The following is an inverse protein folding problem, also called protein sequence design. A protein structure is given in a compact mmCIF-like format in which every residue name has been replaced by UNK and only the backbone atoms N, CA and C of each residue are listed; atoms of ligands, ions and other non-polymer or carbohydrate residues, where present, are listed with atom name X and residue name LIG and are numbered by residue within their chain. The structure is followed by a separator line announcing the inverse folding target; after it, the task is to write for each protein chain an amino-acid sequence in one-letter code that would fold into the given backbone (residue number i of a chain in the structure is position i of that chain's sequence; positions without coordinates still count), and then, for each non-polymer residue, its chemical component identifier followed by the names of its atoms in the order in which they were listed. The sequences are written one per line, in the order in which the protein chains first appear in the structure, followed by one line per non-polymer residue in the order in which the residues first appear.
data_IF_329601295787
#
_entry.id   IF_329601295787
#
_cell.length_a   1.000
_cell.length_b   1.000
_cell.length_c   1.000
_cell.angle_alpha   90.00
_cell.angle_beta   90.00
_cell.angle_gamma   90.00
#
_symmetry.space_group_name_H-M   'P 1'
#
loop_
_entity.id
_entity.type
_entity.pdbx_description
1 polymer ?
#
# COMPACT_ATOMS: atom_id res chain seq x y z
N UNK A 1 3.27 -4.73 7.19
CA UNK A 1 3.83 -5.00 9.12
C UNK A 1 2.82 -4.50 9.35
N UNK A 2 1.58 -3.20 9.23
CA UNK A 2 0.64 -2.50 10.22
C UNK A 2 -0.38 -3.77 10.54
N UNK A 3 -0.82 -4.28 9.33
CA UNK A 3 -1.88 -5.73 9.57
C UNK A 3 -1.52 -6.72 10.36
N UNK A 4 0.18 -6.86 10.19
CA UNK A 4 0.80 -7.95 10.52
C UNK A 4 0.65 -7.89 12.73
N UNK A 5 1.69 -6.49 12.53
CA UNK A 5 1.49 -6.01 14.29
C UNK A 5 0.51 -5.72 14.80
N UNK A 6 -1.16 -5.78 13.70
CA UNK A 6 -1.96 -5.39 14.73
C UNK A 6 -3.02 -6.83 14.72
N UNK A 7 -2.20 -8.12 14.42
CA UNK A 7 -2.56 -9.70 14.42
C UNK A 7 -3.14 -10.40 13.21
N UNK A 8 -3.85 -9.71 12.22
CA UNK A 8 -4.43 -10.04 11.21
C UNK A 8 -3.61 -11.59 10.89
N UNK A 9 -4.35 -12.14 10.57
CA UNK A 9 -4.40 -13.96 10.56
C UNK A 9 -4.08 -13.87 8.92
N UNK A 10 -4.77 -13.05 8.18
CA UNK A 10 -4.65 -13.47 6.88
C UNK A 10 -4.51 -12.18 6.09
N UNK A 11 -3.55 -11.81 4.94
CA UNK A 11 -2.64 -10.73 4.51
C UNK A 11 -2.91 -10.97 2.90
N UNK A 12 -3.47 -10.58 2.19
CA UNK A 12 -3.63 -10.48 0.86
C UNK A 12 -2.51 -9.50 0.07
N UNK A 13 -1.43 -9.81 -0.42
CA UNK A 13 -1.01 -8.86 -1.95
C UNK A 13 -1.78 -9.04 -2.96
N UNK A 14 -2.13 -7.97 -3.43
CA UNK A 14 -2.47 -8.15 -4.76
C UNK A 14 -2.19 -7.21 -5.88
N UNK A 15 -1.15 -7.45 -6.74
CA UNK A 15 -0.08 -7.03 -7.91
C UNK A 15 -0.07 -7.34 -8.95
N UNK A 16 0.22 -6.57 -10.10
CA UNK A 16 0.26 -7.11 -11.51
C UNK A 16 1.93 -7.44 -11.95
N UNK A 17 2.40 -7.41 -10.76
CA UNK A 17 4.07 -7.49 -10.65
C UNK A 17 4.13 -9.00 -9.62
N UNK A 18 3.94 -10.58 -10.21
CA UNK A 18 4.35 -11.24 -9.40
C UNK A 18 5.71 -11.06 -8.43
N UNK A 19 6.94 -10.53 -9.11
CA UNK A 19 7.96 -10.63 -7.87
C UNK A 19 7.99 -9.92 -7.11
N UNK A 20 6.85 -8.66 -7.00
CA UNK A 20 6.84 -8.13 -5.76
C UNK A 20 6.62 -8.99 -4.46
N UNK A 21 5.70 -10.19 -4.51
CA UNK A 21 5.19 -11.21 -3.51
C UNK A 21 6.64 -12.12 -2.36
N UNK A 22 7.77 -11.71 -3.42
CA UNK A 22 8.49 -12.53 -1.65
C UNK A 22 9.21 -11.46 -0.70
N UNK A 23 9.19 -10.34 -1.36
CA UNK A 23 9.50 -8.79 -0.79
C UNK A 23 8.23 -8.57 0.51
N UNK A 24 6.61 -8.80 -0.19
CA UNK A 24 6.08 -8.72 0.58
C UNK A 24 5.76 -9.66 1.51
N UNK A 25 5.93 -10.93 1.76
CA UNK A 25 5.87 -12.21 2.28
C UNK A 25 6.39 -11.52 3.43
N UNK A 26 7.91 -11.05 3.78
CA UNK A 26 8.90 -10.42 4.45
C UNK A 26 8.09 -9.25 5.37
N UNK A 27 7.03 -8.40 4.69
CA UNK A 27 6.13 -7.44 5.31
C UNK A 27 5.04 -7.91 6.22
N UNK A 28 4.54 -9.13 6.03
CA UNK A 28 3.83 -10.25 6.19
C UNK A 28 2.78 -10.46 5.61
N UNK A 29 2.97 -10.41 4.17
CA UNK A 29 2.01 -10.93 3.10
C UNK A 29 1.84 -12.72 3.33
N UNK A 30 0.69 -12.91 4.11
CA UNK A 30 0.13 -14.50 3.86
C UNK A 30 0.18 -15.02 2.29
N UNK A 31 -0.96 -14.61 1.35
CA UNK A 31 -1.28 -14.68 0.48
C UNK A 31 -1.19 -13.74 -0.52
N UNK A 32 -0.76 -14.42 -2.13
CA UNK A 32 -0.29 -13.35 -3.16
C UNK A 32 -1.50 -13.91 -4.37
N UNK A 33 -2.01 -12.49 -4.94
CA UNK A 33 -3.12 -12.47 -6.13
C UNK A 33 -2.49 -11.66 -7.46
N UNK A 34 -2.46 -12.26 -8.34
CA UNK A 34 -1.72 -11.52 -9.61
C UNK A 34 -3.47 -11.24 -10.19
N UNK A 35 -3.94 -10.45 -10.35
CA UNK A 35 -5.12 -10.00 -11.22
C UNK A 35 -5.03 -10.53 -12.26
N UNK A 36 -3.98 -10.89 -13.27
CA UNK A 36 -3.83 -11.19 -14.48
C UNK A 36 -4.10 -12.64 -14.73
N UNK A 37 -3.87 -13.10 -13.98
CA UNK A 37 -4.56 -14.89 -13.49
C UNK A 37 -6.12 -14.71 -13.55
N UNK A 38 -6.96 -13.62 -13.60
CA UNK A 38 -8.47 -13.20 -13.52
C UNK A 38 -8.86 -12.30 -14.33
N UNK A 39 -10.12 -12.72 -14.57
CA UNK A 39 -10.58 -11.37 -15.05
C UNK A 39 -11.08 -10.34 -14.47
N UNK A 40 -9.86 -9.38 -14.42
CA UNK A 40 -10.52 -8.47 -13.23
C UNK A 40 -9.11 -7.05 -13.57
N UNK A 41 -9.89 -6.00 -14.02
CA UNK A 41 -8.75 -5.04 -14.30
C UNK A 41 -8.32 -3.93 -13.38
N UNK A 42 -6.97 -3.44 -13.22
CA UNK A 42 -6.63 -2.67 -12.24
C UNK A 42 -5.30 -1.67 -12.87
N UNK A 43 -6.08 -0.28 -12.42
CA UNK A 43 -4.82 0.84 -12.62
C UNK A 43 -5.56 2.28 -12.58
N UNK A 44 -7.04 2.47 -11.54
CA UNK A 44 -7.37 3.51 -10.95
C UNK A 44 -8.64 3.25 -9.96
N UNK A 45 -9.21 4.16 -10.11
CA UNK A 45 -10.52 4.47 -9.64
C UNK A 45 -11.61 3.01 -9.45
N UNK A 46 -11.24 2.40 -10.29
CA UNK A 46 -11.59 0.56 -9.99
C UNK A 46 -11.64 0.22 -9.28
N UNK A 47 -9.67 0.08 -8.71
CA UNK A 47 -9.17 -1.09 -7.98
C UNK A 47 -9.73 -0.21 -6.65
N UNK A 48 -10.20 0.97 -6.42
CA UNK A 48 -10.84 1.19 -5.15
C UNK A 48 -11.98 1.24 -4.98
N UNK A 49 -13.04 0.59 -6.08
CA UNK A 49 -14.18 0.05 -5.79
C UNK A 49 -14.31 -1.71 -5.93
N UNK A 50 -13.44 -2.18 -6.44
CA UNK A 50 -12.91 -3.48 -6.18
C UNK A 50 -12.38 -3.17 -4.69
N UNK A 51 -11.83 -2.98 -4.77
CA UNK A 51 -11.71 -3.04 -2.53
C UNK A 51 -12.42 -2.51 -1.83
N UNK A 52 -13.36 -2.19 -2.22
CA UNK A 52 -14.67 -1.58 -1.38
C UNK A 52 -15.74 -3.55 -1.28
N UNK A 53 -16.03 -3.53 -2.92
CA UNK A 53 -16.90 -4.86 -3.04
C UNK A 53 -16.38 -6.06 -2.35
N UNK A 54 -15.15 -6.01 -2.60
CA UNK A 54 -13.99 -7.42 -1.93
C UNK A 54 -14.46 -7.22 -0.19
N UNK A 55 -14.77 -6.04 0.55
CA UNK A 55 -14.70 -6.21 1.31
C UNK A 55 -16.33 -7.17 2.52
N UNK A 56 -16.02 -7.89 3.48
CA UNK A 56 -16.96 -8.43 4.08
C UNK A 56 -18.13 -7.60 4.39
N UNK A 57 -19.15 -8.33 3.51
CA UNK A 57 -20.75 -7.95 3.83
C UNK A 57 -21.09 -7.95 5.00
N UNK A 58 -21.73 -6.74 6.06
CA UNK A 58 -21.79 -6.17 7.42
C UNK A 58 -20.84 -5.51 8.35
N UNK A 59 -19.56 -5.37 7.89
CA UNK A 59 -18.89 -4.84 8.69
C UNK A 59 -17.72 -5.06 8.02
N UNK A 60 -17.31 -4.95 6.99
CA UNK A 60 -16.34 -4.67 6.31
C UNK A 60 -15.98 -3.07 5.79
N UNK A 61 -14.03 -3.07 6.24
CA UNK A 61 -13.72 -1.66 5.83
C UNK A 61 -12.70 -1.57 4.66
N UNK A 62 -13.55 -0.78 3.88
CA UNK A 62 -12.51 -0.42 2.80
C UNK A 62 -11.43 0.82 3.07
N UNK A 63 -10.18 1.07 3.36
CA UNK A 63 -9.40 2.36 2.95
C UNK A 63 -8.80 2.89 2.44
N UNK A 64 -9.31 4.24 1.43
CA UNK A 64 -8.45 4.53 0.17
C UNK A 64 -6.97 4.88 0.72
N UNK A 65 -5.76 4.52 0.20
CA UNK A 65 -4.47 5.43 0.70
C UNK A 65 -4.09 6.15 -0.72
N UNK A 66 -4.23 5.04 -2.01
CA UNK A 66 -3.89 6.12 -3.44
C UNK A 66 -4.50 7.89 -3.95
N UNK A 67 -3.93 8.22 -4.69
CA UNK A 67 -3.88 9.67 -4.73
C UNK A 67 -4.46 9.38 -6.48
N UNK A 68 -5.63 9.40 -6.70
CA UNK A 68 -6.28 9.23 -8.02
C UNK A 68 -6.12 11.00 -8.46
N UNK A 69 -5.87 10.68 -10.27
CA UNK A 69 -5.93 11.60 -10.82
C UNK A 69 -7.14 12.57 -10.73
N UNK A 70 -6.62 14.23 -11.08
CA UNK A 70 -8.06 15.02 -11.20
C UNK A 70 -8.66 14.47 -12.42
N UNK A 71 -10.14 14.81 -11.28
CA UNK A 71 -11.41 14.86 -12.22
C UNK A 71 -11.85 12.88 -12.13
N UNK A 72 -10.95 12.14 -11.69
CA UNK A 72 -11.79 10.64 -11.40
C UNK A 72 -12.75 10.72 -10.41
N UNK A 73 -13.50 10.02 -10.33
CA UNK A 73 -14.38 9.63 -9.45
C UNK A 73 -14.39 7.99 -9.22
N UNK A 74 -14.90 7.92 -8.07
CA UNK A 74 -14.89 6.43 -7.44
C UNK A 74 -16.50 6.47 -7.52
N UNK A 75 -16.93 5.24 -7.68
CA UNK A 75 -18.59 4.77 -7.88
C UNK A 75 -18.83 3.49 -7.16
N UNK A 76 -19.87 3.01 -6.62
CA UNK A 76 -20.22 1.60 -6.35
C UNK A 76 -21.50 1.60 -6.09
N UNK A 77 -22.39 0.42 -6.10
CA UNK A 77 -23.73 0.67 -5.50
C UNK A 77 -23.93 0.87 -4.10
N UNK A 78 -24.81 2.10 -3.87
CA UNK A 78 -25.02 2.16 -2.83
C UNK A 78 -25.58 0.77 -1.44
N UNK A 79 -26.34 -0.18 -2.18
CA UNK A 79 -26.50 -1.14 -1.50
C UNK A 79 -25.66 -1.73 -0.67
N UNK A 80 -23.95 -1.96 -0.97
CA UNK A 80 -22.83 -2.16 -0.88
C UNK A 80 -22.46 -1.39 0.22
N UNK A 81 -22.94 -0.17 0.82
CA UNK A 81 -22.72 0.60 2.38
C UNK A 81 -24.07 0.08 2.71
N UNK A 82 -25.25 0.35 2.30
CA UNK A 82 -26.35 0.20 3.23
C UNK A 82 -26.39 -1.69 3.43
N UNK A 83 -25.52 -2.43 2.93
CA UNK A 83 -25.71 -3.96 3.76
C UNK A 83 -24.16 -3.92 4.67
N UNK A 84 -23.78 -2.88 5.49
CA UNK A 84 -23.02 -2.52 6.39
C UNK A 84 -21.44 -2.76 6.27
N UNK A 85 -21.27 -2.16 5.12
CA UNK A 85 -19.57 -1.56 4.26
C UNK A 85 -19.29 -0.37 4.85
N UNK A 86 -17.99 -0.16 5.07
CA UNK A 86 -17.67 0.97 5.50
C UNK A 86 -16.38 1.59 4.26
N UNK A 87 -16.71 2.90 3.41
CA UNK A 87 -15.56 3.23 2.85
C UNK A 87 -14.90 4.74 3.65
N UNK A 88 -13.97 4.95 3.45
CA UNK A 88 -13.40 6.31 3.70
C UNK A 88 -11.80 6.20 3.09
N UNK A 89 -11.14 7.26 3.46
CA UNK A 89 -9.70 7.45 3.04
C UNK A 89 -9.00 7.57 4.25
N UNK A 90 -7.85 7.78 4.27
CA UNK A 90 -6.64 8.54 5.15
C UNK A 90 -5.64 9.27 4.41
N UNK A 91 -4.97 9.94 4.72
CA UNK A 91 -4.13 11.14 4.75
C UNK A 91 -2.72 10.61 5.87
N UNK A 92 -1.54 10.59 4.89
CA UNK A 92 -0.39 10.54 5.74
C UNK A 92 -0.63 9.53 7.20
N UNK A 93 -1.74 8.29 6.61
CA UNK A 93 -2.00 6.99 7.81
C UNK A 93 -2.59 7.75 8.88
N UNK A 94 -3.07 8.86 8.70
CA UNK A 94 -3.99 9.82 9.83
C UNK A 94 -3.00 9.95 11.08
N UNK A 95 -1.53 9.82 11.09
CA UNK A 95 -1.12 11.00 12.22
C UNK A 95 -0.55 12.24 12.01
N UNK A 96 -0.72 12.82 12.85
CA UNK A 96 -0.04 14.15 13.29
C UNK A 96 1.49 14.25 13.05
N UNK A 97 2.04 14.81 12.15
CA UNK A 97 2.69 15.16 11.65
C UNK A 97 4.21 14.94 12.65
N UNK A 98 4.13 16.25 13.28
CA UNK A 98 5.14 16.84 14.08
C UNK A 98 4.98 16.09 15.62
N UNK A 99 3.65 15.66 15.84
CA UNK A 99 3.78 15.00 17.36
C UNK A 99 3.71 13.05 17.28
N UNK A 100 3.65 12.58 15.88
CA UNK A 100 3.76 11.61 15.94
C UNK A 100 5.07 11.12 15.08
N UNK A 101 5.55 11.60 13.70
CA UNK A 101 6.83 10.87 13.49
C UNK A 101 8.37 10.85 14.26
N UNK A 102 8.60 11.80 15.58
CA UNK A 102 9.40 11.20 16.66
C UNK A 102 8.86 9.77 17.31
N UNK A 103 7.84 9.63 17.59
CA UNK A 103 7.45 8.08 18.24
C UNK A 103 7.87 7.45 17.08
N UNK A 104 7.30 7.22 15.68
CA UNK A 104 7.74 6.02 14.57
C UNK A 104 9.39 6.15 14.34
N UNK A 105 10.17 7.00 14.61
CA UNK A 105 11.60 6.95 14.43
C UNK A 105 11.63 5.95 16.04
N UNK A 106 11.54 6.33 17.01
CA UNK A 106 11.60 5.65 18.00
C UNK A 106 11.03 4.49 18.39
N UNK A 107 10.25 4.26 17.27
CA UNK A 107 9.75 2.40 17.47
C UNK A 107 10.42 2.16 16.27
N UNK A 108 11.18 2.64 15.03
CA UNK A 108 12.11 2.28 14.31
C UNK A 108 13.23 1.71 15.30
N UNK A 109 14.08 2.50 15.98
CA UNK A 109 15.27 2.72 16.79
C UNK A 109 15.24 1.41 17.57
N UNK A 110 13.80 1.14 18.55
CA UNK A 110 14.09 0.06 19.14
C UNK A 110 13.10 -0.92 18.71
N UNK A 111 13.43 -1.10 16.96
CA UNK A 111 13.36 -2.56 16.52
C UNK A 111 11.69 -2.62 16.22
N UNK A 112 10.87 -2.32 16.16
CA UNK A 112 9.28 -2.73 16.10
C UNK A 112 9.20 -2.74 15.01
N UNK A 113 9.82 -1.85 13.95
CA UNK A 113 9.31 -1.94 12.36
C UNK A 113 10.18 -1.67 11.58
N UNK A 114 9.95 -2.60 10.51
CA UNK A 114 11.11 -2.43 9.75
C UNK A 114 11.09 -1.33 8.39
N UNK A 115 12.08 -0.37 7.99
CA UNK A 115 12.51 0.31 7.39
C UNK A 115 13.27 0.16 6.62
N UNK A 116 14.60 -0.34 7.19
CA UNK A 116 15.75 -0.13 6.39
C UNK A 116 14.93 -1.53 5.01
N UNK A 117 14.63 -2.50 5.09
CA UNK A 117 13.94 -3.68 4.11
C UNK A 117 12.98 -2.75 2.95
N UNK A 118 12.41 -1.76 3.17
CA UNK A 118 12.25 -0.65 1.96
C UNK A 118 13.29 0.09 1.10
N UNK A 119 14.40 0.34 2.08
CA UNK A 119 15.66 0.85 1.01
C UNK A 119 16.07 -0.34 -0.09
N UNK A 120 15.97 -0.19 -1.44
CA UNK A 120 16.53 -1.34 -2.05
C UNK A 120 17.66 -0.57 -3.06
N UNK A 121 17.70 1.25 -3.25
CA UNK A 121 19.06 1.52 -3.84
C UNK A 121 19.71 2.59 -2.90
N UNK A 122 20.49 2.66 -2.89
CA UNK A 122 21.12 3.61 -2.79
C UNK A 122 22.39 4.69 -3.27
N UNK A 123 22.33 5.79 -3.43
CA UNK A 123 22.83 6.55 -4.81
C UNK A 123 23.24 8.18 -4.19
N UNK A 124 24.55 8.39 -4.95
CA UNK A 124 24.95 9.74 -4.31
C UNK A 124 23.61 10.92 -5.64
N UNK A 125 23.55 11.92 -5.26
CA UNK A 125 22.68 13.01 -5.88
C UNK A 125 22.99 13.14 -7.23
N UNK A 126 24.43 12.80 -8.06
CA UNK A 126 24.91 13.18 -9.65
C UNK A 126 24.21 12.20 -9.91
N UNK A 127 23.16 10.89 -9.49
CA UNK A 127 22.46 10.04 -10.41
C UNK A 127 20.99 9.97 -10.01
N UNK A 128 20.66 11.23 -9.77
CA UNK A 128 19.03 11.47 -9.37
C UNK A 128 17.91 10.46 -10.51
N UNK A 129 18.67 11.62 -11.96
CA UNK A 129 18.24 10.56 -12.49
C UNK A 129 18.11 8.65 -12.84
N UNK A 130 19.15 8.22 -12.50
CA UNK A 130 19.25 6.94 -12.55
C UNK A 130 17.99 6.59 -11.32
N UNK A 131 17.48 6.94 -10.45
CA UNK A 131 16.79 6.88 -9.64
C UNK A 131 15.28 6.58 -9.78
N UNK A 132 14.56 7.85 -10.83
CA UNK A 132 13.70 7.48 -11.62
C UNK A 132 13.74 6.73 -12.05
N UNK A 133 14.36 6.50 -13.26
CA UNK A 133 14.56 5.12 -14.10
C UNK A 133 14.35 3.83 -13.20
N UNK A 134 15.05 3.44 -12.55
CA UNK A 134 14.64 2.64 -11.24
C UNK A 134 13.18 2.35 -11.30
N UNK A 135 12.61 3.84 -10.57
CA UNK A 135 11.53 4.06 -9.89
C UNK A 135 10.23 3.46 -10.98
N UNK A 136 10.17 3.81 -12.84
CA UNK A 136 9.60 3.80 -13.55
C UNK A 136 9.73 2.30 -14.39
N UNK A 137 10.46 1.98 -13.60
CA UNK A 137 10.81 -0.07 -14.21
C UNK A 137 10.61 -0.81 -12.93
N UNK A 138 10.12 -0.03 -12.14
CA UNK A 138 9.22 -0.87 -10.65
C UNK A 138 10.46 -1.72 -10.11
N UNK A 139 11.99 -1.54 -10.61
CA UNK A 139 12.95 -2.00 -9.56
C UNK A 139 13.14 -1.22 -8.09
N UNK A 140 12.92 -0.65 -8.17
CA UNK A 140 13.21 0.33 -7.18
C UNK A 140 11.74 0.08 -6.21
N UNK A 141 11.87 0.15 -4.74
CA UNK A 141 10.84 0.40 -3.59
C UNK A 141 10.76 1.62 -2.98
N UNK A 142 12.35 1.77 -2.72
CA UNK A 142 12.42 3.04 -2.21
C UNK A 142 14.27 3.17 -2.64
N UNK A 143 14.52 4.34 -3.25
CA UNK A 143 16.09 5.09 -3.49
C UNK A 143 16.48 5.82 -2.69
N UNK A 144 17.55 5.32 -1.76
CA UNK A 144 17.85 6.77 -0.94
C UNK A 144 18.93 7.47 -1.42
N UNK A 145 18.93 8.69 -1.91
CA UNK A 145 19.55 9.59 -2.27
C UNK A 145 20.60 10.47 -1.06
N UNK A 146 21.94 10.75 -1.44
CA UNK A 146 22.53 11.12 -0.28
C UNK A 146 23.22 11.90 -1.15
N UNK A 147 23.25 13.00 -0.71
CA UNK A 147 24.10 14.62 -0.74
C UNK A 147 25.59 14.13 -0.70
#
# INVERSE_FOLDING_TARGET
MGCKAAGAKKIYGIDLNSSKFELAKQFGCTDFVNPKDHEVCIGNVHTMRAALESCHKGWGTSVIIGVAASGQEISTRPFQLVTGRTWKGTAFGGWKSVDDVPKLVQDYLNKKMLVDEFITHTMGLDKINEAFDLMHKGESVRSVVNL
#
